data_IF_899819491901
#
_entry.id   IF_899819491901
#
_cell.length_a   1.000
_cell.length_b   1.000
_cell.length_c   1.000
_cell.angle_alpha   90.00
_cell.angle_beta   90.00
_cell.angle_gamma   90.00
#
_symmetry.space_group_name_H-M   'P 1'
#
loop_
_entity.id
_entity.type
_entity.pdbx_description
1 polymer ?
#
# COMPACT_ATOMS: atom_id res chain seq x y z
N UNK A 1 9.13 -56.84 10.67
CA UNK A 1 8.26 -55.99 9.39
C UNK A 1 7.98 -55.00 9.21
N UNK A 2 8.35 -53.80 9.40
CA UNK A 2 8.52 -52.31 9.10
C UNK A 2 9.28 -51.99 10.01
N UNK A 3 10.30 -51.13 9.11
CA UNK A 3 10.34 -49.89 8.78
C UNK A 3 10.51 -49.09 7.74
N UNK A 4 10.11 -49.19 6.73
CA UNK A 4 10.01 -49.25 5.19
C UNK A 4 9.18 -47.02 4.91
N UNK A 5 8.57 -47.35 5.93
CA UNK A 5 7.59 -46.21 5.60
C UNK A 5 7.99 -45.13 6.30
N UNK A 6 8.87 -44.71 6.89
CA UNK A 6 9.51 -43.62 7.77
C UNK A 6 10.26 -42.88 6.72
N UNK A 7 11.13 -43.50 5.68
CA UNK A 7 12.12 -42.70 4.37
C UNK A 7 11.61 -42.11 3.95
N UNK A 8 10.07 -42.31 3.08
CA UNK A 8 9.37 -41.73 2.18
C UNK A 8 8.66 -40.40 2.67
N UNK A 9 8.42 -40.52 3.64
CA UNK A 9 7.96 -38.75 4.18
C UNK A 9 8.77 -38.41 4.83
N UNK A 10 10.08 -38.48 4.70
CA UNK A 10 11.54 -37.68 5.31
C UNK A 10 11.93 -36.95 3.53
N UNK A 11 12.19 -38.03 2.18
CA UNK A 11 12.53 -37.80 1.26
C UNK A 11 11.30 -36.53 0.70
N UNK A 12 9.96 -36.62 0.82
CA UNK A 12 8.82 -35.63 0.20
C UNK A 12 9.14 -34.36 0.56
N UNK A 13 9.35 -34.52 2.14
CA UNK A 13 9.69 -32.95 3.22
C UNK A 13 9.99 -32.22 2.16
N UNK A 14 11.75 -32.87 2.26
CA UNK A 14 12.83 -32.70 1.79
C UNK A 14 12.63 -31.49 -0.19
N UNK A 15 11.83 -31.82 -0.31
CA UNK A 15 11.98 -31.40 -2.13
C UNK A 15 10.62 -30.05 -2.08
N UNK A 16 9.80 -30.14 -1.29
CA UNK A 16 8.63 -29.76 -0.88
C UNK A 16 9.56 -27.89 -0.37
N UNK A 17 10.04 -28.10 0.85
CA UNK A 17 11.25 -26.96 1.53
C UNK A 17 12.31 -26.48 0.41
N UNK A 18 12.71 -27.28 -0.36
CA UNK A 18 13.60 -26.46 -0.96
C UNK A 18 13.18 -25.34 -2.41
N UNK A 19 12.03 -25.98 -3.06
CA UNK A 19 11.04 -25.26 -3.64
C UNK A 19 10.56 -23.99 -3.53
N UNK A 20 9.86 -24.33 -1.89
CA UNK A 20 9.29 -22.87 -1.31
C UNK A 20 10.45 -21.97 -1.28
N UNK A 21 11.56 -22.51 -0.59
CA UNK A 21 13.09 -21.48 -0.48
C UNK A 21 13.35 -20.55 -1.88
N UNK A 22 13.03 -21.53 -2.85
CA UNK A 22 13.59 -21.25 -4.24
C UNK A 22 12.58 -20.00 -4.61
N UNK A 23 11.10 -20.18 -4.16
CA UNK A 23 10.49 -19.34 -4.70
C UNK A 23 10.26 -17.88 -4.28
N UNK A 24 10.57 -18.26 -2.71
CA UNK A 24 10.77 -17.08 -1.79
C UNK A 24 11.78 -15.78 -2.01
N UNK A 25 12.76 -16.57 -2.47
CA UNK A 25 13.71 -15.91 -3.32
C UNK A 25 13.58 -15.18 -4.68
N UNK A 26 12.70 -16.00 -5.52
CA UNK A 26 11.99 -15.32 -6.24
C UNK A 26 11.16 -14.04 -6.62
N UNK A 27 10.47 -14.29 -5.51
CA UNK A 27 9.35 -12.80 -4.69
C UNK A 27 9.95 -12.22 -4.34
N UNK A 28 11.09 -12.38 -3.62
CA UNK A 28 11.79 -11.17 -3.13
C UNK A 28 12.79 -10.32 -4.53
N UNK A 29 12.96 -10.85 -5.09
CA UNK A 29 13.79 -10.36 -6.32
C UNK A 29 12.89 -9.50 -7.02
N UNK A 30 11.59 -9.93 -7.37
CA UNK A 30 10.56 -9.31 -7.99
C UNK A 30 10.51 -8.03 -7.03
N UNK A 31 9.87 -8.02 -5.84
CA UNK A 31 9.75 -7.03 -5.03
C UNK A 31 11.17 -6.46 -5.56
N UNK A 32 12.09 -6.21 -5.09
CA UNK A 32 13.35 -5.54 -5.24
C UNK A 32 13.59 -4.82 -6.85
N UNK A 33 13.01 -5.71 -7.72
CA UNK A 33 13.01 -5.09 -9.53
C UNK A 33 11.96 -4.03 -9.35
N UNK A 34 11.15 -3.43 -7.95
CA UNK A 34 10.43 -2.64 -8.38
C UNK A 34 11.00 -1.38 -7.63
N UNK A 35 12.22 -1.43 -7.33
CA UNK A 35 13.47 -0.28 -6.93
C UNK A 35 14.07 0.37 -7.87
N UNK A 36 13.99 1.69 -7.86
CA UNK A 36 14.79 2.75 -9.00
C UNK A 36 14.14 4.18 -9.13
N UNK A 37 15.00 4.27 -9.66
CA UNK A 37 14.47 6.00 -10.19
C UNK A 37 13.22 5.79 -11.80
N UNK A 38 12.64 6.28 -11.93
CA UNK A 38 11.35 5.96 -12.65
C UNK A 38 10.96 7.09 -13.48
N UNK A 39 10.75 7.11 -14.89
CA UNK A 39 9.44 8.14 -15.14
C UNK A 39 8.13 7.26 -15.23
N UNK A 40 6.85 7.66 -14.68
CA UNK A 40 6.15 7.33 -14.49
C UNK A 40 4.77 7.55 -15.38
N UNK A 41 3.91 7.14 -16.11
CA UNK A 41 2.56 7.85 -16.43
C UNK A 41 1.45 6.99 -15.50
N UNK A 42 0.31 7.45 -15.63
CA UNK A 42 -0.85 7.20 -14.88
C UNK A 42 -2.22 7.22 -15.87
N UNK A 43 -2.42 6.51 -16.20
CA UNK A 43 -3.29 6.43 -17.08
C UNK A 43 -5.14 5.09 -16.86
N UNK A 44 -5.76 5.82 -16.86
CA UNK A 44 -7.37 5.68 -16.11
C UNK A 44 -8.33 6.27 -16.91
N UNK A 45 -9.45 4.78 -17.28
CA UNK A 45 -10.34 5.16 -17.78
C UNK A 45 -11.25 4.43 -17.08
N UNK A 46 -13.00 4.79 -17.40
CA UNK A 46 -14.07 4.27 -17.15
C UNK A 46 -14.37 3.17 -17.57
N UNK A 47 -14.72 1.80 -18.01
CA UNK A 47 -15.53 1.03 -18.56
C UNK A 47 -16.47 0.65 -18.83
N UNK A 48 -16.88 -0.20 -17.47
CA UNK A 48 -18.52 -0.68 -17.18
C UNK A 48 -19.55 -0.06 -15.87
N UNK A 49 -20.12 0.53 -16.12
CA UNK A 49 -21.76 0.88 -15.55
C UNK A 49 -22.46 -0.45 -15.71
N UNK A 50 -23.35 -0.81 -14.00
CA UNK A 50 -24.38 -1.23 -14.17
C UNK A 50 -25.97 -0.49 -14.58
N UNK A 51 -25.29 0.53 -14.45
CA UNK A 51 -26.50 1.75 -14.62
C UNK A 51 -26.42 2.40 -15.98
N UNK A 52 -27.08 1.97 -16.98
CA UNK A 52 -27.52 2.22 -18.42
C UNK A 52 -27.11 3.65 -18.77
N UNK A 53 -27.79 4.63 -17.55
CA UNK A 53 -28.00 5.81 -18.08
C UNK A 53 -26.43 6.77 -17.25
N UNK A 54 -25.40 5.88 -17.00
CA UNK A 54 -23.92 6.72 -15.92
C UNK A 54 -23.53 7.25 -17.52
N UNK A 55 -22.96 8.11 -17.40
CA UNK A 55 -21.71 8.87 -17.98
C UNK A 55 -20.57 9.03 -17.47
N UNK A 56 -19.66 8.15 -18.30
CA UNK A 56 -18.24 7.72 -17.66
C UNK A 56 -17.89 8.91 -17.49
N UNK A 57 -17.34 9.46 -16.81
CA UNK A 57 -16.06 10.61 -16.43
C UNK A 57 -15.22 10.77 -17.58
N UNK A 58 -14.39 12.01 -18.05
CA UNK A 58 -13.04 11.68 -18.89
C UNK A 58 -11.67 10.96 -18.32
N UNK A 59 -10.96 10.53 -19.33
CA UNK A 59 -10.16 9.31 -19.26
C UNK A 59 -8.92 10.70 -18.68
N UNK A 60 -8.20 10.06 -17.53
CA UNK A 60 -7.00 10.66 -16.84
C UNK A 60 -5.90 10.31 -16.97
N UNK A 61 -5.17 10.80 -17.32
CA UNK A 61 -3.75 11.14 -17.64
C UNK A 61 -3.02 12.09 -16.84
N UNK A 62 -1.74 11.52 -16.45
CA UNK A 62 -0.58 12.34 -15.45
C UNK A 62 0.80 11.68 -16.00
N UNK A 63 1.61 12.14 -15.92
CA UNK A 63 3.13 11.63 -15.24
C UNK A 63 3.56 12.33 -14.17
N UNK A 64 4.91 11.66 -13.40
CA UNK A 64 5.72 12.33 -12.65
C UNK A 64 7.37 11.57 -12.77
N UNK A 65 8.22 12.18 -12.15
CA UNK A 65 9.55 10.92 -11.51
C UNK A 65 9.31 10.85 -10.59
N UNK A 66 9.42 9.78 -10.06
CA UNK A 66 9.86 9.09 -8.34
C UNK A 66 11.01 8.15 -8.86
N UNK A 67 11.73 8.32 -7.32
CA UNK A 67 12.40 7.44 -6.32
C UNK A 67 11.32 6.42 -5.95
N UNK A 68 11.68 5.06 -6.40
CA UNK A 68 11.17 3.80 -5.27
C UNK A 68 12.56 3.23 -4.31
N UNK A 69 13.19 4.22 -3.08
CA UNK A 69 14.27 3.53 -2.68
C UNK A 69 13.74 2.41 -1.70
N UNK A 70 14.53 1.38 -1.40
CA UNK A 70 14.61 0.00 -0.67
C UNK A 70 14.88 1.27 0.78
N UNK A 71 14.14 0.93 1.95
CA UNK A 71 14.70 1.35 2.79
C UNK A 71 14.68 0.31 3.75
N UNK A 72 14.08 -1.20 3.37
CA UNK A 72 14.19 -2.25 4.46
C UNK A 72 14.39 -3.39 3.90
N UNK A 73 15.69 -4.55 3.73
CA UNK A 73 15.99 -5.70 3.12
C UNK A 73 16.20 -6.90 3.98
N UNK A 74 15.15 -7.36 4.90
CA UNK A 74 15.47 -8.11 5.70
C UNK A 74 14.72 -9.49 5.78
N UNK A 75 14.78 -10.72 5.32
CA UNK A 75 14.56 -12.24 4.79
C UNK A 75 12.90 -12.03 4.92
N UNK A 76 11.83 -11.55 6.12
CA UNK A 76 10.52 -11.81 6.10
C UNK A 76 9.72 -10.13 5.73
N UNK A 77 10.64 -9.68 5.16
CA UNK A 77 10.08 -7.72 4.80
C UNK A 77 11.03 -6.82 3.83
N UNK A 78 10.53 -6.20 3.02
CA UNK A 78 10.72 -5.64 2.37
C UNK A 78 10.05 -4.41 2.45
N UNK A 79 10.33 -2.92 2.80
CA UNK A 79 10.32 -1.62 2.52
C UNK A 79 10.55 -0.87 1.85
N UNK A 80 9.65 -0.07 0.76
CA UNK A 80 10.59 0.42 -0.86
C UNK A 80 9.30 2.12 0.20
N UNK A 81 9.85 2.69 -0.03
CA UNK A 81 9.64 4.11 0.26
C UNK A 81 9.67 4.96 -1.29
N UNK A 82 8.50 6.00 -1.49
CA UNK A 82 8.00 6.22 -2.80
C UNK A 82 8.57 7.84 -2.66
N UNK A 83 9.67 8.56 -3.45
CA UNK A 83 9.65 10.03 -3.44
C UNK A 83 9.85 10.34 -4.58
N UNK A 84 8.61 11.14 -4.60
CA UNK A 84 8.24 12.40 -6.33
C UNK A 84 8.96 13.24 -5.94
N UNK A 85 9.54 13.66 -7.15
CA UNK A 85 10.52 14.61 -7.65
C UNK A 85 9.43 15.91 -8.54
N UNK A 86 9.21 17.26 -8.28
CA UNK A 86 8.48 17.89 -8.70
C UNK A 86 9.57 18.83 -9.40
N UNK A 87 9.72 19.42 -10.83
CA UNK A 87 10.54 19.90 -11.29
C UNK A 87 11.46 19.99 -11.20
N UNK A 88 12.03 18.59 -10.99
CA UNK A 88 13.87 17.89 -11.17
C UNK A 88 14.13 18.53 -9.58
N UNK A 89 13.42 19.15 -8.46
CA UNK A 89 14.09 19.52 -7.58
C UNK A 89 13.52 19.34 -5.68
N UNK A 90 12.10 19.51 -6.36
CA UNK A 90 10.79 19.51 -5.22
C UNK A 90 11.16 18.30 -4.77
N UNK A 91 11.34 17.60 -3.75
CA UNK A 91 10.90 16.10 -3.12
C UNK A 91 9.70 16.60 -2.20
N UNK A 92 8.76 15.02 -2.52
CA UNK A 92 7.48 14.95 -1.85
C UNK A 92 7.54 13.58 -1.32
N UNK A 93 7.91 13.29 -0.61
CA UNK A 93 7.60 11.87 0.04
C UNK A 93 6.48 11.42 0.08
N UNK A 94 6.32 10.74 -0.98
CA UNK A 94 4.44 10.23 -1.52
C UNK A 94 3.69 8.66 -0.57
N UNK A 95 4.23 8.03 -1.49
CA UNK A 95 3.55 6.62 -0.70
C UNK A 95 4.72 5.72 0.17
N UNK A 96 4.62 5.29 0.90
CA UNK A 96 5.29 4.10 1.24
C UNK A 96 4.60 2.25 1.03
N UNK A 97 5.29 1.17 0.70
CA UNK A 97 4.97 0.02 0.99
C UNK A 97 5.84 -0.81 1.80
N UNK A 98 5.12 -1.86 2.36
CA UNK A 98 6.09 -2.83 3.21
C UNK A 98 5.55 -4.20 2.15
N UNK A 99 6.60 -4.98 2.04
CA UNK A 99 6.40 -6.36 1.52
C UNK A 99 6.36 -7.07 2.81
N UNK A 100 5.02 -7.91 3.32
CA UNK A 100 6.04 -8.60 4.22
C UNK A 100 5.58 -10.47 4.34
N UNK A 101 6.66 -11.32 4.28
CA UNK A 101 5.90 -12.66 4.07
C UNK A 101 5.46 -13.24 5.22
N UNK A 102 4.07 -14.25 4.36
CA UNK A 102 3.43 -14.75 5.33
C UNK A 102 2.75 -13.93 6.89
N UNK A 103 2.39 -13.04 6.44
CA UNK A 103 2.14 -11.86 7.77
C UNK A 103 0.24 -11.99 7.66
N UNK A 104 0.35 -12.08 9.14
CA UNK A 104 -1.05 -12.66 9.58
C UNK A 104 -1.57 -10.92 9.65
N UNK A 105 -1.14 -10.24 10.10
CA UNK A 105 -1.71 -8.69 10.76
C UNK A 105 -2.08 -7.77 9.03
N UNK A 106 -3.26 -8.07 8.87
CA UNK A 106 -3.79 -7.05 7.87
C UNK A 106 -4.41 -5.92 8.32
N UNK A 107 -5.03 -4.63 8.05
CA UNK A 107 -5.79 -3.81 7.43
C UNK A 107 -6.27 -3.56 6.36
N UNK A 108 -8.09 -3.55 6.51
CA UNK A 108 -8.70 -3.15 5.19
C UNK A 108 -9.73 -1.91 5.62
N UNK A 109 -9.37 -0.85 4.49
CA UNK A 109 -10.23 0.16 4.48
C UNK A 109 -11.77 0.14 4.36
N UNK A 110 -12.59 0.45 5.61
CA UNK A 110 -14.02 0.44 5.27
C UNK A 110 -14.49 1.50 4.35
N UNK A 111 -14.31 2.74 4.87
CA UNK A 111 -14.85 4.12 4.20
C UNK A 111 -14.74 5.08 5.43
N UNK A 112 -14.59 6.66 5.09
CA UNK A 112 -14.92 7.59 6.14
C UNK A 112 -13.39 8.00 7.14
N UNK A 113 -12.37 7.28 6.99
CA UNK A 113 -11.03 7.24 7.54
C UNK A 113 -11.53 6.35 8.30
N UNK A 114 -12.10 5.16 8.37
CA UNK A 114 -11.92 3.57 8.94
C UNK A 114 -11.31 2.87 7.90
N UNK A 115 -10.46 2.14 9.40
CA UNK A 115 -9.62 0.66 9.24
C UNK A 115 -10.12 -0.20 10.12
N UNK A 116 -10.48 -1.68 9.38
CA UNK A 116 -10.54 -2.82 10.54
C UNK A 116 -9.04 -3.52 10.41
N UNK A 117 -8.15 -3.66 11.27
CA UNK A 117 -7.36 -4.59 11.61
C UNK A 117 -7.69 -6.05 12.09
N UNK A 118 -7.42 -6.84 11.29
CA UNK A 118 -7.69 -8.53 11.99
C UNK A 118 -5.90 -9.01 11.79
N UNK A 119 -6.48 -10.29 12.38
CA UNK A 119 -5.49 -11.39 12.32
C UNK A 119 -6.17 -12.83 11.31
N UNK A 120 -5.29 -12.66 10.62
CA UNK A 120 -5.44 -13.68 9.68
C UNK A 120 -4.66 -15.20 10.01
N UNK A 121 -5.59 -16.39 9.62
CA UNK A 121 -5.32 -17.61 9.41
C UNK A 121 -4.01 -17.97 9.38
N UNK A 122 -2.90 -18.62 9.87
CA UNK A 122 -1.29 -18.67 9.06
C UNK A 122 -1.65 -19.54 7.68
N UNK A 123 -2.67 -20.36 8.01
CA UNK A 123 -2.62 -21.06 6.69
C UNK A 123 -3.06 -20.20 5.30
N UNK A 124 -4.20 -19.17 5.58
CA UNK A 124 -4.27 -18.16 4.81
C UNK A 124 -3.44 -17.63 3.78
N UNK A 125 -1.89 -16.82 4.60
CA UNK A 125 -0.88 -16.60 4.37
C UNK A 125 0.26 -17.18 3.78
N UNK A 126 0.22 -18.66 3.83
CA UNK A 126 1.43 -19.34 3.90
C UNK A 126 1.92 -19.16 2.51
N UNK A 127 3.08 -19.01 2.07
CA UNK A 127 3.44 -18.74 0.95
C UNK A 127 3.11 -17.31 0.15
N UNK A 128 2.45 -16.68 0.81
CA UNK A 128 2.07 -15.38 0.49
C UNK A 128 2.98 -13.87 0.99
N UNK A 129 2.62 -12.93 0.14
CA UNK A 129 3.15 -11.66 0.70
C UNK A 129 1.88 -10.54 0.81
N UNK A 130 2.31 -10.08 1.44
CA UNK A 130 1.18 -8.99 2.29
C UNK A 130 1.88 -7.34 1.87
N UNK A 131 0.99 -6.68 0.88
CA UNK A 131 1.62 -5.13 0.53
C UNK A 131 0.88 -4.75 1.74
N UNK A 132 1.42 -3.76 2.49
CA UNK A 132 0.84 -2.96 3.54
C UNK A 132 0.73 -2.02 2.75
N UNK A 133 0.28 -0.90 2.01
CA UNK A 133 0.55 0.71 1.29
C UNK A 133 -0.01 1.55 2.31
N UNK A 134 1.14 2.33 2.81
CA UNK A 134 0.71 4.04 3.79
C UNK A 134 0.90 5.00 2.69
N UNK A 135 0.02 6.22 3.52
CA UNK A 135 -0.15 7.60 2.95
C UNK A 135 1.29 8.23 3.05
N UNK A 136 1.43 9.62 2.86
CA UNK A 136 2.32 10.50 2.40
C UNK A 136 2.94 10.53 4.22
N UNK A 137 2.33 10.53 4.93
CA UNK A 137 2.26 10.69 6.67
C UNK A 137 2.61 9.26 7.33
N UNK A 138 2.86 8.05 6.81
CA UNK A 138 2.76 7.08 6.75
C UNK A 138 1.11 6.37 7.56
N UNK A 139 0.49 6.96 7.78
CA UNK A 139 -0.88 6.67 8.23
C UNK A 139 -1.63 5.26 7.09
N UNK A 140 -2.00 4.28 6.99
CA UNK A 140 -3.07 3.26 6.80
C UNK A 140 -3.63 3.73 5.68
N UNK A 141 -3.20 3.17 4.16
CA UNK A 141 -3.80 3.47 2.88
C UNK A 141 -4.85 2.22 2.78
N UNK A 142 -4.28 1.16 2.53
CA UNK A 142 -4.67 -0.05 2.44
C UNK A 142 -3.88 -1.33 2.42
N UNK A 143 -4.23 -2.79 2.44
CA UNK A 143 -3.04 -3.74 2.57
C UNK A 143 -4.24 -5.26 2.26
N UNK A 144 -3.20 -6.00 1.05
CA UNK A 144 -3.82 -7.37 0.90
C UNK A 144 -2.52 -8.26 0.88
N UNK A 145 -3.07 -9.51 0.89
CA UNK A 145 -1.88 -10.68 0.76
C UNK A 145 -2.44 -11.37 -0.09
N UNK A 146 -1.34 -12.00 -1.50
CA UNK A 146 -1.54 -12.76 -2.23
C UNK A 146 -0.38 -13.51 -2.96
N UNK A 147 0.25 -14.37 -3.55
CA UNK A 147 1.28 -14.68 -4.35
C UNK A 147 1.89 -14.03 -5.04
N UNK A 148 3.30 -14.37 -4.75
CA UNK A 148 3.88 -13.62 -6.30
C UNK A 148 3.33 -14.97 -7.55
N UNK A 149 3.48 -14.90 -8.52
CA UNK A 149 3.51 -15.81 -10.14
C UNK A 149 4.64 -15.61 -10.45
N UNK A 150 5.34 -16.67 -11.20
CA UNK A 150 6.71 -16.79 -11.68
C UNK A 150 6.19 -18.44 -12.59
N UNK A 151 5.71 -17.60 -14.23
CA UNK A 151 5.09 -18.49 -15.30
C UNK A 151 5.89 -17.71 -16.30
N UNK A 152 6.09 -18.53 -17.40
CA UNK A 152 6.14 -17.88 -18.70
C UNK A 152 7.04 -16.89 -19.00
N UNK A 153 8.01 -16.81 -18.39
CA UNK A 153 8.68 -15.68 -17.80
C UNK A 153 8.40 -14.38 -17.64
N UNK A 154 6.77 -14.40 -16.88
CA UNK A 154 6.02 -13.01 -16.02
C UNK A 154 6.32 -13.57 -14.58
N UNK A 155 6.52 -12.05 -14.50
CA UNK A 155 6.26 -12.03 -12.96
C UNK A 155 5.42 -11.33 -11.89
N UNK A 156 4.43 -11.61 -11.97
CA UNK A 156 2.95 -11.25 -10.82
C UNK A 156 2.75 -11.15 -9.31
N UNK A 157 2.44 -10.24 -8.75
CA UNK A 157 1.39 -10.35 -7.99
C UNK A 157 0.08 -9.68 -7.86
N UNK A 158 -1.21 -10.34 -7.78
CA UNK A 158 -2.22 -9.90 -7.82
C UNK A 158 -2.95 -9.70 -6.43
N UNK A 159 -3.57 -8.95 -6.15
CA UNK A 159 -4.64 -9.02 -5.37
C UNK A 159 -6.03 -7.80 -5.51
N UNK A 160 -7.50 -8.23 -5.11
CA UNK A 160 -7.89 -7.40 -4.77
C UNK A 160 -8.62 -7.11 -3.17
N UNK A 161 -8.80 -5.23 -3.07
CA UNK A 161 -8.86 -4.73 -1.52
C UNK A 161 -9.55 -2.96 -1.67
N UNK A 162 -10.60 -3.05 -0.59
CA UNK A 162 -10.27 -1.61 -0.16
C UNK A 162 -9.64 -0.62 -0.36
N UNK A 163 -10.02 0.24 -0.61
CA UNK A 163 -8.73 1.46 -0.17
C UNK A 163 -9.76 2.90 -0.40
N UNK A 164 -9.20 3.88 0.30
CA UNK A 164 -9.51 5.04 0.41
C UNK A 164 -9.42 5.83 -1.25
N UNK A 165 -9.83 6.80 -1.74
CA UNK A 165 -10.40 7.45 -3.06
C UNK A 165 -9.05 7.99 -3.22
N UNK A 166 -8.26 8.31 -4.47
CA UNK A 166 -7.18 8.81 -4.71
C UNK A 166 -7.10 10.33 -4.90
N UNK A 167 -6.41 11.36 -4.89
CA UNK A 167 -6.25 13.21 -4.86
C UNK A 167 -7.49 13.04 -6.09
N UNK A 168 -6.60 12.65 -7.23
CA UNK A 168 -7.65 12.76 -8.90
C UNK A 168 -9.30 12.70 -8.49
N UNK A 169 -9.61 11.73 -8.00
CA UNK A 169 -11.29 11.53 -7.74
C UNK A 169 -11.59 12.16 -6.70
N UNK A 170 -11.00 12.32 -5.16
CA UNK A 170 -12.17 13.13 -4.02
C UNK A 170 -11.94 14.73 -4.12
N UNK A 171 -11.26 15.04 -5.35
CA UNK A 171 -10.83 16.79 -5.36
C UNK A 171 -11.67 17.02 -6.33
N UNK A 172 -12.77 16.21 -7.30
CA UNK A 172 -13.03 16.35 -8.52
C UNK A 172 -14.48 15.94 -8.46
N UNK A 173 -14.46 15.18 -7.88
CA UNK A 173 -16.26 14.37 -7.38
C UNK A 173 -16.09 13.89 -5.93
N UNK A 174 -17.78 13.02 -5.87
CA UNK A 174 -18.16 13.22 -4.36
C UNK A 174 -19.14 12.00 -4.63
N UNK A 175 -19.74 11.10 -5.89
CA UNK A 175 -20.97 9.93 -5.80
C UNK A 175 -20.02 8.99 -5.39
N UNK A 176 -18.78 8.32 -5.08
CA UNK A 176 -18.63 7.70 -4.17
C UNK A 176 -17.82 7.19 -3.32
N UNK A 177 -17.40 6.45 -2.69
CA UNK A 177 -16.70 6.93 -1.35
C UNK A 177 -15.40 5.57 -0.98
N UNK A 178 -15.25 4.42 -1.57
CA UNK A 178 -14.66 3.20 -1.31
C UNK A 178 -14.05 3.09 -2.56
N UNK A 179 -12.96 2.87 -2.90
CA UNK A 179 -12.34 1.88 -4.29
C UNK A 179 -12.11 1.00 -3.71
N UNK A 180 -12.55 -0.54 -4.31
CA UNK A 180 -12.06 -1.65 -4.26
C UNK A 180 -10.83 -1.79 -5.39
N UNK A 181 -10.01 -2.13 -5.34
CA UNK A 181 -8.54 -1.94 -5.98
C UNK A 181 -8.08 -3.04 -6.31
N UNK A 182 -8.38 -3.60 -7.78
CA UNK A 182 -7.76 -4.86 -8.49
C UNK A 182 -6.44 -4.16 -8.51
N UNK A 183 -5.03 -4.96 -7.53
CA UNK A 183 -4.02 -4.28 -7.92
C UNK A 183 -3.04 -5.65 -8.27
N UNK A 184 -2.45 -5.19 -9.29
CA UNK A 184 -1.65 -6.75 -10.55
C UNK A 184 0.16 -5.37 -10.54
N UNK A 185 0.81 -5.70 -9.67
CA UNK A 185 1.99 -5.52 -9.87
C UNK A 185 3.01 -6.57 -10.90
N UNK A 186 3.15 -6.07 -12.07
CA UNK A 186 3.95 -7.15 -12.96
C UNK A 186 5.57 -6.52 -13.48
N UNK A 187 6.21 -7.26 -13.12
CA UNK A 187 8.02 -6.84 -13.44
C UNK A 187 8.03 -7.21 -15.32
N UNK A 188 8.74 -6.44 -15.40
CA UNK A 188 9.07 -6.06 -16.87
C UNK A 188 10.22 -5.34 -17.44
N UNK A 189 10.83 -5.89 -18.69
CA UNK A 189 11.94 -6.10 -18.95
C UNK A 189 12.58 -4.30 -18.88
N UNK A 190 10.82 -3.26 -18.98
CA UNK A 190 11.61 -1.70 -18.92
C UNK A 190 11.73 -1.18 -17.16
N UNK A 191 11.12 -2.28 -16.48
CA UNK A 191 10.51 -1.64 -15.08
C UNK A 191 9.23 -2.60 -14.59
N UNK A 192 8.31 -1.95 -14.10
CA UNK A 192 7.47 -2.56 -13.56
C UNK A 192 6.39 -2.23 -13.91
N UNK A 193 4.45 -2.45 -14.12
CA UNK A 193 3.84 -1.98 -13.92
C UNK A 193 2.29 -2.55 -13.12
N UNK A 194 1.80 -1.17 -12.51
CA UNK A 194 1.19 -1.39 -11.78
C UNK A 194 -0.39 -1.53 -12.72
N UNK A 195 -0.97 -2.39 -12.90
CA UNK A 195 -2.09 -2.43 -13.64
C UNK A 195 -3.41 -2.50 -12.34
N UNK A 196 -4.65 -2.12 -12.58
CA UNK A 196 -5.32 -2.20 -11.41
C UNK A 196 -6.62 -1.92 -12.69
N UNK A 197 -7.48 -2.90 -11.90
CA UNK A 197 -8.86 -2.98 -12.59
C UNK A 197 -9.81 -2.90 -10.64
N UNK A 198 -10.23 -1.86 -10.74
CA UNK A 198 -10.82 -1.19 -9.61
C UNK A 198 -12.33 -0.79 -10.26
N UNK A 199 -13.14 -0.76 -8.99
CA UNK A 199 -14.79 -1.00 -8.85
C UNK A 199 -14.89 0.53 -7.84
N UNK A 200 -15.67 1.47 -8.24
CA UNK A 200 -16.06 2.50 -7.61
C UNK A 200 -17.33 2.22 -7.12
N UNK A 201 -17.08 2.26 -5.45
CA UNK A 201 -17.92 1.38 -4.53
C UNK A 201 -18.91 3.17 -3.70
N UNK A 202 -20.19 2.32 -3.69
CA UNK A 202 -21.17 3.32 -2.82
C UNK A 202 -21.20 2.82 -1.35
N UNK A 203 -20.63 2.76 -0.55
CA UNK A 203 -20.90 2.36 0.67
C UNK A 203 -21.56 2.92 1.69
N UNK A 204 -22.61 2.29 2.17
CA UNK A 204 -23.77 3.08 3.37
C UNK A 204 -23.54 1.86 4.72
N UNK A 205 -23.84 2.20 5.63
CA UNK A 205 -23.55 1.32 7.19
C UNK A 205 -25.20 0.95 6.59
N UNK A 206 -25.12 -0.98 7.04
CA UNK A 206 -26.02 -1.50 6.62
C UNK A 206 -26.77 -1.71 5.94
N UNK A 207 -26.23 -1.28 4.52
CA UNK A 207 -26.40 -1.49 3.16
C UNK A 207 -25.56 -2.19 2.23
N UNK A 208 -25.97 -2.68 1.36
CA UNK A 208 -25.41 -3.54 0.76
C UNK A 208 -24.39 -2.85 -0.49
N UNK A 209 -23.23 -2.26 -0.52
CA UNK A 209 -22.29 -1.64 -1.87
C UNK A 209 -22.95 -1.74 -3.09
N UNK A 210 -22.96 -0.81 -3.46
CA UNK A 210 -23.31 -0.10 -4.80
C UNK A 210 -22.32 0.21 -5.90
N UNK A 211 -21.60 -0.48 -6.77
CA UNK A 211 -21.27 -0.51 -7.95
C UNK A 211 -21.80 0.79 -8.77
N UNK A 212 -20.61 1.46 -8.89
CA UNK A 212 -20.86 2.94 -9.47
C UNK A 212 -20.55 2.73 -11.37
N UNK A 213 -19.03 2.42 -10.72
CA UNK A 213 -18.14 2.08 -12.11
C UNK A 213 -17.39 1.26 -12.21
N UNK A 214 -16.80 0.45 -13.27
CA UNK A 214 -15.58 -0.05 -13.20
C UNK A 214 -14.88 0.69 -13.57
N UNK A 215 -13.31 0.91 -13.59
CA UNK A 215 -12.19 1.40 -13.85
C UNK A 215 -10.76 0.79 -14.41
N UNK A 216 -10.23 1.04 -15.79
CA UNK A 216 -8.85 0.19 -16.30
C UNK A 216 -8.13 1.73 -15.75
N UNK A 217 -7.32 1.21 -15.23
CA UNK A 217 -5.97 1.90 -14.55
C UNK A 217 -4.24 1.34 -14.62
N UNK A 218 -3.79 1.88 -15.67
CA UNK A 218 -2.15 1.77 -15.97
C UNK A 218 -1.75 2.93 -15.10
N UNK A 219 -0.41 2.50 -14.17
CA UNK A 219 1.19 2.56 -13.94
C UNK A 219 1.93 2.13 -14.61
N UNK A 220 2.94 3.16 -15.42
CA UNK A 220 3.95 2.66 -16.15
C UNK A 220 5.13 2.99 -15.56
N UNK A 221 6.06 2.45 -14.87
CA UNK A 221 7.38 2.67 -13.90
C UNK A 221 8.23 2.72 -15.22
N UNK A 222 8.75 3.43 -15.98
CA UNK A 222 10.14 3.45 -17.07
C UNK A 222 11.18 3.76 -16.11
N UNK A 223 12.18 2.38 -16.16
CA UNK A 223 13.57 2.98 -15.51
C UNK A 223 14.21 3.72 -16.01
N UNK A 224 15.15 4.92 -15.52
CA UNK A 224 16.19 5.21 -16.23
C UNK A 224 16.64 5.70 -15.06
N UNK A 225 17.90 6.44 -15.72
CA UNK A 225 19.45 6.34 -14.60
C UNK A 225 18.93 7.49 -13.54
N UNK A 226 19.40 6.91 -12.35
CA UNK A 226 19.64 7.15 -11.39
C UNK A 226 19.69 8.46 -10.56
N UNK A 227 21.21 8.99 -11.64
CA UNK A 227 21.02 10.64 -11.64
C UNK A 227 19.98 11.00 -11.83
N UNK A 228 18.61 11.12 -12.33
CA UNK A 228 17.61 11.58 -12.67
C UNK A 228 16.91 11.91 -11.13
N UNK A 229 17.13 11.04 -10.56
CA UNK A 229 16.86 11.00 -9.09
C UNK A 229 17.59 11.66 -7.59
N UNK A 230 18.82 12.31 -8.32
CA UNK A 230 19.90 12.68 -7.16
C UNK A 230 19.28 13.15 -5.96
N UNK A 231 18.51 14.74 -6.83
CA UNK A 231 18.10 15.54 -5.63
C UNK A 231 16.74 14.55 -4.64
N UNK A 232 16.51 13.18 -4.84
CA UNK A 232 15.36 12.51 -4.02
C UNK A 232 16.21 11.87 -2.98
N UNK A 233 17.41 11.48 -3.22
CA UNK A 233 18.53 10.19 -3.03
C UNK A 233 18.74 11.25 -1.33
N UNK A 234 19.26 12.67 -2.11
CA UNK A 234 19.79 13.32 -1.16
C UNK A 234 18.59 13.81 0.11
N UNK A 235 17.47 14.50 -0.02
CA UNK A 235 16.37 14.47 0.62
C UNK A 235 16.31 13.20 1.80
N UNK A 236 16.21 12.21 1.42
CA UNK A 236 16.42 11.05 1.77
C UNK A 236 17.61 11.09 2.89
N UNK A 237 18.36 11.19 2.22
CA UNK A 237 19.65 11.45 3.33
C UNK A 237 19.24 12.57 4.68
N UNK A 238 19.32 13.26 4.37
CA UNK A 238 18.57 14.22 5.53
C UNK A 238 17.58 14.10 5.89
N UNK A 239 16.34 14.10 5.50
CA UNK A 239 15.05 13.74 6.21
C UNK A 239 15.05 12.08 6.58
N UNK A 240 15.76 11.09 6.38
CA UNK A 240 14.93 9.68 6.40
C UNK A 240 15.24 9.35 7.99
N UNK A 241 16.29 10.01 8.77
CA UNK A 241 16.15 10.13 10.40
C UNK A 241 14.54 10.11 11.25
N UNK A 242 14.33 11.19 10.89
CA UNK A 242 12.72 11.76 10.71
C UNK A 242 11.55 10.64 10.57
N UNK A 243 11.91 10.30 9.26
CA UNK A 243 10.74 9.78 8.76
C UNK A 243 11.04 8.14 9.52
N UNK A 244 11.50 7.79 9.92
CA UNK A 244 12.07 6.32 10.74
C UNK A 244 11.30 6.40 12.08
N UNK A 245 11.70 7.73 12.52
CA UNK A 245 10.70 7.80 13.70
C UNK A 245 9.40 7.96 14.16
N UNK A 246 8.59 8.60 12.60
CA UNK A 246 7.41 8.52 12.18
C UNK A 246 6.53 7.53 12.04
N UNK A 247 7.85 6.06 11.04
CA UNK A 247 6.90 4.39 11.20
C UNK A 247 6.99 4.07 12.24
N UNK A 248 8.25 4.08 13.48
CA UNK A 248 8.29 3.45 14.93
C UNK A 248 6.88 3.91 15.56
N UNK A 249 6.86 5.46 15.31
CA UNK A 249 5.95 5.67 16.17
C UNK A 249 4.38 4.92 15.57
N UNK A 250 4.21 5.23 14.24
CA UNK A 250 2.73 4.55 13.67
C UNK A 250 3.06 3.05 13.79
N UNK A 251 4.36 2.28 14.35
CA UNK A 251 4.52 0.93 14.68
C UNK A 251 3.95 0.72 16.27
N UNK A 252 3.86 1.36 17.00
CA UNK A 252 2.98 1.34 18.57
C UNK A 252 1.66 1.60 18.24
N UNK A 253 1.04 2.28 17.07
CA UNK A 253 -0.45 2.18 16.98
C UNK A 253 -1.12 0.70 16.28
N UNK A 254 -0.30 0.22 14.90
CA UNK A 254 -0.61 -0.60 14.83
C UNK A 254 -0.95 -2.38 15.35
N UNK A 255 -0.27 -2.68 16.26
CA UNK A 255 -0.33 -3.97 17.03
C UNK A 255 -1.79 -3.83 17.62
N UNK A 256 -2.70 -4.12 17.07
CA UNK A 256 -4.46 -3.74 17.69
C UNK A 256 -5.45 -4.93 16.62
N UNK A 257 -6.22 -4.89 17.28
CA UNK A 257 -7.62 -5.34 16.40
C UNK A 257 -9.03 -4.70 16.53
N UNK A 258 -9.79 -4.55 15.81
CA UNK A 258 -10.72 -3.70 15.47
C UNK A 258 -10.64 -2.38 14.79
N UNK A 259 -11.21 -1.20 15.16
CA UNK A 259 -11.21 -0.18 13.90
C UNK A 259 -10.02 0.84 14.67
N UNK A 260 -9.47 1.51 13.45
CA UNK A 260 -9.17 2.75 13.71
C UNK A 260 -9.51 3.48 13.07
N UNK A 261 -9.79 4.70 13.68
CA UNK A 261 -10.78 5.99 13.30
C UNK A 261 -9.33 7.18 12.87
N UNK A 262 -9.58 7.46 12.01
CA UNK A 262 -8.63 8.80 11.95
C UNK A 262 -9.49 9.84 11.45
N UNK A 263 -9.47 10.96 12.10
CA UNK A 263 -9.65 11.83 11.84
C UNK A 263 -9.05 12.93 10.96
N UNK A 264 -9.99 13.63 9.27
CA UNK A 264 -9.43 13.86 8.19
C UNK A 264 -8.11 15.17 8.54
N UNK A 265 -8.03 16.16 9.58
CA UNK A 265 -7.76 17.20 10.16
C UNK A 265 -8.04 17.39 11.77
N UNK A 266 -6.56 17.86 11.87
CA UNK A 266 -6.65 18.53 13.27
C UNK A 266 -5.92 20.29 12.71
N UNK A 267 -6.55 20.72 13.75
CA UNK A 267 -6.15 22.52 13.26
C UNK A 267 -6.43 22.80 11.95
N UNK A 268 -7.53 22.24 10.86
CA UNK A 268 -7.79 22.69 9.86
C UNK A 268 -6.09 22.00 9.05
N UNK A 269 -5.53 21.02 9.63
CA UNK A 269 -4.80 20.64 8.52
C UNK A 269 -4.14 19.25 8.93
N UNK A 270 -4.38 18.30 7.70
CA UNK A 270 -3.77 16.71 7.43
C UNK A 270 -2.39 16.45 8.65
N UNK A 271 -2.59 15.71 8.48
CA UNK A 271 -1.05 14.88 9.68
C UNK A 271 0.04 15.40 8.86
N UNK A 272 0.42 14.98 7.57
CA UNK A 272 1.89 15.71 7.13
C UNK A 272 1.99 16.98 7.40
N UNK A 273 1.29 17.53 7.68
CA UNK A 273 1.36 19.35 7.42
C UNK A 273 1.78 19.25 9.06
N UNK A 274 1.71 18.77 9.80
CA UNK A 274 1.62 19.07 11.05
C UNK A 274 3.28 18.50 10.95
N UNK A 275 3.70 17.26 10.73
CA UNK A 275 4.87 16.28 10.72
C UNK A 275 6.46 17.27 10.33
N UNK A 276 6.01 18.12 9.22
CA UNK A 276 7.21 18.87 8.16
C UNK A 276 7.73 19.84 9.11
N UNK A 277 6.79 20.56 10.37
CA UNK A 277 7.08 21.67 11.33
C UNK A 277 7.59 20.88 12.10
N UNK A 278 7.21 19.83 12.60
CA UNK A 278 8.08 19.35 13.85
C UNK A 278 9.12 18.42 13.41
N UNK A 279 9.26 18.02 12.47
CA UNK A 279 10.90 17.67 11.49
C UNK A 279 12.16 19.02 12.03
N UNK A 280 11.28 19.78 11.23
CA UNK A 280 12.30 21.03 11.36
C UNK A 280 12.54 21.31 12.60
N UNK A 281 11.85 21.05 14.03
CA UNK A 281 12.28 21.46 14.81
C UNK A 281 13.07 20.25 15.87
N UNK A 282 13.42 19.11 15.15
CA UNK A 282 14.08 18.22 15.60
C UNK A 282 13.43 17.03 16.48
N UNK A 283 11.93 17.06 16.45
CA UNK A 283 10.61 16.31 16.89
C UNK A 283 10.83 15.29 17.27
N UNK A 284 11.17 14.50 18.66
CA UNK A 284 11.14 13.24 19.20
C UNK A 284 10.39 11.90 18.64
N UNK A 285 9.96 11.02 19.00
CA UNK A 285 9.39 9.84 18.70
C UNK A 285 7.82 10.11 19.52
N UNK A 286 8.51 10.49 21.24
CA UNK A 286 7.53 10.96 21.65
C UNK A 286 6.33 12.35 21.38
N UNK A 287 6.83 13.11 20.45
CA UNK A 287 6.08 14.83 20.16
C UNK A 287 5.88 13.70 18.86
N UNK A 288 6.06 13.17 17.51
CA UNK A 288 5.28 12.35 16.86
C UNK A 288 4.16 11.43 17.53
N UNK A 289 4.16 10.79 18.18
CA UNK A 289 2.88 10.35 19.02
C UNK A 289 2.33 10.80 19.80
N UNK A 290 2.21 11.61 20.43
CA UNK A 290 1.52 12.72 20.43
C UNK A 290 0.63 13.38 19.58
N UNK A 291 1.18 14.20 18.25
CA UNK A 291 0.50 14.51 17.45
C UNK A 291 -0.62 13.34 16.48
N UNK A 292 0.60 11.86 16.33
CA UNK A 292 -0.53 11.07 15.67
C UNK A 292 -1.76 10.85 16.72
N UNK A 293 -1.97 10.74 18.18
CA UNK A 293 -3.09 10.45 18.89
C UNK A 293 -3.83 11.73 18.84
N UNK A 294 -3.27 12.68 18.63
CA UNK A 294 -4.58 13.65 18.02
C UNK A 294 -5.40 13.33 16.94
N UNK A 295 -4.96 12.84 16.14
CA UNK A 295 -5.97 11.88 14.54
C UNK A 295 -6.47 11.03 15.25
N UNK A 296 -6.44 10.29 15.89
CA UNK A 296 -7.06 8.75 16.41
C UNK A 296 -8.53 9.14 17.07
N UNK A 297 -9.61 9.20 16.72
CA UNK A 297 -10.70 9.01 17.46
C UNK A 297 -10.68 8.15 18.47
N UNK A 298 -10.60 8.30 19.59
CA UNK A 298 -11.11 7.31 20.67
C UNK A 298 -12.42 6.99 20.70
N UNK A 299 -12.34 5.46 20.68
CA UNK A 299 -13.89 5.19 20.80
C UNK A 299 -14.44 5.53 22.53
N UNK A 300 -15.08 6.46 22.61
CA UNK A 300 -15.57 6.45 24.09
C UNK A 300 -16.42 5.00 24.02
N UNK A 301 -15.98 4.30 24.91
CA UNK A 301 -17.32 3.26 25.18
C UNK A 301 -18.85 4.02 25.69
N UNK A 302 -19.74 3.75 24.79
CA UNK A 302 -21.21 3.92 24.78
C UNK A 302 -21.19 5.28 24.30
N UNK A 303 -20.97 5.16 22.55
CA UNK A 303 -21.80 5.87 21.61
C UNK A 303 -22.03 5.38 20.40
N UNK A 304 -23.49 4.64 20.60
CA UNK A 304 -24.21 4.11 19.07
C UNK A 304 -23.81 5.94 18.11
N UNK A 305 -23.49 5.63 17.24
CA UNK A 305 -23.12 6.74 16.27
C UNK A 305 -24.19 6.58 15.47
N UNK A 306 -24.93 7.72 15.70
CA UNK A 306 -26.00 8.51 15.10
C UNK A 306 -26.03 9.29 14.08
N UNK A 307 -25.90 9.29 13.14
CA UNK A 307 -25.58 10.39 11.74
C UNK A 307 -25.93 11.69 12.45
N UNK A 308 -24.53 12.48 12.13
CA UNK A 308 -25.04 14.67 11.44
C UNK A 308 -23.96 14.58 10.59
#
# INVERSE_FOLDING_TARGET
MKPLSLLIVSLLTFISATYGQTKKELDRKAIKDMCGCYEITFEYAETFSPNQDYEKKPNYFASAMELALPIADEENKISIQHLLLVNDSTVIKHWRQDWLYENQEVFYYDKDNIWTFQKLPAEAVKGQWTQKVYQVDDSPRYSGTASWVHVDDKHYWENKTDSPLPRREYTKRNDYNVMLRGNRHEITAFGWIHAQDNDKIIRENGKEDVLLAQEKGMNSYTRVDSKKCEAAIDWWTEHGEFWSSVRDAWGEVYPREGNLILVKKVDNKPLYRHLYPLEKKGGGKAEIIGLIKQFIVQETEGSAVGSK
#
